data_IF_504122244385
#
_entry.id   IF_504122244385
#
_cell.length_a   1.000
_cell.length_b   1.000
_cell.length_c   1.000
_cell.angle_alpha   90.00
_cell.angle_beta   90.00
_cell.angle_gamma   90.00
#
_symmetry.space_group_name_H-M   'P 1'
#
loop_
_entity.id
_entity.type
_entity.pdbx_description
1 polymer ?
#
# COMPACT_ATOMS: atom_id res chain seq x y z
N UNK A 1 -4.48 -13.07 8.43
CA UNK A 1 -5.49 -12.13 8.27
C UNK A 1 -4.66 -11.02 7.30
N UNK A 2 -5.16 -10.51 6.30
CA UNK A 2 -3.98 -9.46 5.40
C UNK A 2 -3.74 -8.21 6.47
N UNK A 3 -4.28 -7.91 7.17
CA UNK A 3 -4.40 -7.27 8.82
C UNK A 3 -2.90 -7.35 9.16
N UNK A 4 -2.78 -8.03 9.69
CA UNK A 4 -1.14 -8.70 10.04
C UNK A 4 0.25 -8.55 9.68
N UNK A 5 -0.06 -7.91 8.54
CA UNK A 5 0.79 -7.55 6.97
C UNK A 5 1.12 -6.36 7.48
N UNK A 6 -0.01 -5.23 7.73
CA UNK A 6 -0.26 -4.14 7.13
C UNK A 6 0.82 -3.27 8.74
N UNK A 7 1.19 -2.65 8.33
CA UNK A 7 2.26 -1.75 9.10
C UNK A 7 1.24 -0.81 10.10
N UNK A 8 0.77 -0.90 11.83
CA UNK A 8 -0.04 -0.08 11.86
C UNK A 8 0.23 1.40 12.17
N UNK A 9 1.30 2.20 11.54
CA UNK A 9 1.54 3.38 11.95
C UNK A 9 1.78 3.92 10.80
N UNK A 10 1.65 3.02 9.21
CA UNK A 10 2.15 3.41 7.50
C UNK A 10 1.45 4.74 7.63
N UNK A 11 2.23 6.43 7.51
CA UNK A 11 1.63 7.00 7.22
C UNK A 11 0.94 7.37 5.77
N UNK A 12 0.10 8.20 6.01
CA UNK A 12 -0.03 9.01 4.44
C UNK A 12 1.07 9.13 3.32
N UNK A 13 1.43 9.09 2.09
CA UNK A 13 2.43 9.19 1.16
C UNK A 13 3.48 7.81 1.55
N UNK A 14 3.56 7.26 2.51
CA UNK A 14 4.43 5.96 2.69
C UNK A 14 4.34 4.77 2.09
N UNK A 15 4.88 4.09 1.55
CA UNK A 15 4.85 2.76 0.86
C UNK A 15 5.55 1.58 1.77
N UNK A 16 5.24 0.96 2.12
CA UNK A 16 5.45 -0.42 2.53
C UNK A 16 5.00 -1.94 1.31
N UNK A 17 6.44 -2.61 1.25
CA UNK A 17 6.60 -3.85 1.01
C UNK A 17 6.56 -4.44 2.02
N UNK A 18 6.24 -6.03 1.49
CA UNK A 18 6.03 -7.21 1.84
C UNK A 18 6.60 -8.45 1.11
N UNK A 19 7.34 -9.54 1.65
CA UNK A 19 8.05 -9.97 0.53
C UNK A 19 7.56 -10.84 1.04
N UNK A 20 7.09 -12.19 -0.20
CA UNK A 20 6.93 -13.44 -0.28
C UNK A 20 7.05 -14.62 1.17
N UNK A 21 8.74 -14.00 1.43
CA UNK A 21 9.26 -15.17 2.25
C UNK A 21 9.20 -14.54 3.86
N UNK A 22 8.26 -13.07 4.14
CA UNK A 22 8.39 -12.68 4.98
C UNK A 22 6.80 -12.54 5.63
N UNK A 23 6.45 -13.61 4.81
CA UNK A 23 4.76 -13.86 5.62
C UNK A 23 4.45 -15.34 6.00
N UNK A 24 3.65 -14.87 7.23
CA UNK A 24 3.27 -16.62 7.92
C UNK A 24 2.35 -17.25 7.13
N UNK A 25 1.28 -16.84 5.86
CA UNK A 25 0.65 -17.52 5.33
C UNK A 25 1.39 -18.07 4.02
N UNK A 26 0.91 -19.23 4.03
CA UNK A 26 1.67 -20.27 2.60
C UNK A 26 1.48 -19.68 1.74
N UNK A 27 -0.02 -19.06 1.51
CA UNK A 27 -0.63 -18.76 0.29
C UNK A 27 0.12 -17.72 -0.22
N UNK A 28 0.73 -16.56 0.65
CA UNK A 28 1.09 -15.43 0.17
C UNK A 28 3.14 -15.17 0.13
N UNK A 29 3.34 -16.73 0.45
CA UNK A 29 5.17 -17.11 -0.01
C UNK A 29 5.48 -16.63 -0.99
N UNK A 30 4.56 -17.01 -2.11
CA UNK A 30 5.21 -16.95 -3.73
C UNK A 30 4.07 -15.76 -4.46
N UNK A 31 4.42 -14.39 -3.17
CA UNK A 31 3.42 -13.55 -3.68
C UNK A 31 4.07 -12.42 -3.17
N UNK A 32 4.79 -11.14 -3.55
CA UNK A 32 4.84 -9.91 -2.87
C UNK A 32 3.57 -9.09 -2.68
N UNK A 33 3.59 -8.49 -2.17
CA UNK A 33 2.55 -6.77 -1.72
C UNK A 33 3.22 -5.76 -1.46
N UNK A 34 3.13 -4.43 -2.36
CA UNK A 34 3.29 -3.08 -2.38
C UNK A 34 2.16 -2.44 -2.31
N UNK A 35 1.86 -1.37 -0.85
CA UNK A 35 1.24 -1.25 -0.49
C UNK A 35 0.96 0.36 0.15
N UNK A 36 0.34 1.02 0.11
CA UNK A 36 0.75 2.62 0.73
C UNK A 36 -0.53 3.49 1.06
N UNK A 37 -0.46 4.02 1.82
CA UNK A 37 -1.93 4.84 2.49
C UNK A 37 -2.74 5.84 1.46
N UNK A 38 -3.52 6.23 1.91
CA UNK A 38 -4.29 7.16 1.06
C UNK A 38 -5.56 7.79 1.92
N UNK A 39 -5.79 9.29 1.92
CA UNK A 39 -6.23 10.12 2.86
C UNK A 39 -6.04 11.58 3.02
N UNK A 40 -6.53 12.02 3.64
CA UNK A 40 -6.68 13.36 4.67
C UNK A 40 -6.66 13.58 5.68
N UNK A 41 -5.62 14.41 6.15
CA UNK A 41 -5.22 14.64 7.34
C UNK A 41 -4.33 13.68 8.45
N UNK A 42 -5.06 13.63 9.98
CA UNK A 42 -4.42 12.58 10.52
C UNK A 42 -5.11 11.09 10.45
N UNK A 43 -6.32 11.04 9.46
CA UNK A 43 -6.93 9.50 9.13
C UNK A 43 -6.75 9.35 7.85
N UNK A 44 -5.93 8.16 7.93
CA UNK A 44 -6.25 7.44 6.53
C UNK A 44 -7.47 6.89 6.21
N UNK A 45 -8.34 7.18 4.97
CA UNK A 45 -9.60 6.58 4.44
C UNK A 45 -9.24 5.13 4.29
N UNK A 46 -7.93 4.71 3.45
CA UNK A 46 -7.90 3.39 3.14
C UNK A 46 -6.31 3.10 2.32
N UNK A 47 -6.04 2.31 2.20
CA UNK A 47 -4.90 1.15 1.15
C UNK A 47 -5.11 1.46 0.09
N UNK A 48 -4.45 1.23 -0.84
CA UNK A 48 -3.70 0.90 -2.26
C UNK A 48 -2.51 0.09 -2.17
N UNK A 49 -2.86 -1.23 -3.40
CA UNK A 49 -1.28 -1.83 -3.58
C UNK A 49 -1.25 -2.48 -4.66
N UNK A 50 -0.18 -3.36 -5.11
CA UNK A 50 -0.19 -4.39 -6.11
C UNK A 50 0.39 -5.66 -5.44
N UNK A 51 -0.62 -6.42 -5.90
CA UNK A 51 -0.52 -7.70 -5.89
C UNK A 51 0.71 -8.72 -6.80
N UNK A 52 1.90 -9.12 -6.63
CA UNK A 52 2.66 -9.47 -7.52
C UNK A 52 3.58 -10.85 -7.50
N UNK A 53 4.11 -11.37 -8.19
CA UNK A 53 4.72 -12.46 -7.96
C UNK A 53 6.12 -11.95 -7.40
N UNK A 54 6.98 -12.74 -6.47
CA UNK A 54 8.10 -12.87 -5.75
C UNK A 54 9.07 -12.13 -6.07
N UNK A 55 9.30 -12.62 -7.35
CA UNK A 55 10.48 -11.21 -8.43
C UNK A 55 9.64 -10.41 -9.36
N UNK A 56 9.39 -9.12 -9.07
CA UNK A 56 8.78 -8.28 -9.80
C UNK A 56 9.48 -6.97 -9.83
N UNK A 57 9.22 -6.27 -10.51
CA UNK A 57 10.00 -4.61 -10.88
C UNK A 57 9.65 -3.88 -9.29
N UNK A 58 10.12 -4.06 -8.53
CA UNK A 58 9.56 -3.14 -7.06
C UNK A 58 9.78 -1.67 -7.52
N UNK A 59 10.82 -1.37 -8.09
CA UNK A 59 10.91 -0.06 -8.43
C UNK A 59 9.13 1.10 -9.36
N UNK A 60 9.31 -0.15 -10.76
CA UNK A 60 7.61 0.47 -10.83
C UNK A 60 6.54 0.46 -9.65
N UNK A 61 6.74 -0.75 -9.22
CA UNK A 61 5.41 -1.08 -8.51
C UNK A 61 5.51 0.04 -7.50
N UNK A 62 6.60 0.39 -6.58
CA UNK A 62 6.78 0.91 -5.37
C UNK A 62 5.83 2.69 -6.34
N UNK A 63 6.86 2.95 -7.18
CA UNK A 63 6.20 4.18 -8.04
C UNK A 63 4.89 4.30 -8.58
N UNK A 64 4.28 3.46 -8.68
CA UNK A 64 2.64 3.37 -9.43
C UNK A 64 2.10 3.25 -7.99
N UNK A 65 2.27 2.82 -6.91
CA UNK A 65 1.59 2.39 -5.69
C UNK A 65 1.46 4.21 -5.14
N UNK A 66 2.63 4.90 -5.14
CA UNK A 66 2.62 5.93 -4.57
C UNK A 66 2.00 6.80 -5.12
N UNK A 67 2.61 7.04 -6.62
CA UNK A 67 1.49 7.88 -7.48
C UNK A 67 -0.15 7.75 -7.71
N UNK A 68 -0.91 6.67 -7.31
CA UNK A 68 -2.02 6.39 -7.08
C UNK A 68 -2.21 6.58 -5.74
N UNK A 69 -1.64 6.54 -4.79
CA UNK A 69 -1.74 6.74 -3.26
C UNK A 69 -2.04 8.24 -3.07
N UNK A 70 -1.13 8.81 -3.60
CA UNK A 70 -1.31 10.86 -3.96
C UNK A 70 -2.41 11.27 -4.44
N UNK A 71 -2.62 10.32 -5.29
CA UNK A 71 -4.10 10.49 -6.37
C UNK A 71 -5.09 10.87 -5.69
N UNK A 72 -5.08 9.53 -4.89
CA UNK A 72 -6.73 9.25 -4.28
C UNK A 72 -6.79 9.64 -2.90
N UNK A 73 -5.42 10.62 -2.10
CA UNK A 73 -5.61 11.39 -1.30
C UNK A 73 -5.98 12.99 -1.64
N UNK A 74 -5.62 13.19 -3.06
CA UNK A 74 -6.28 14.62 -3.23
C UNK A 74 -7.67 14.40 -3.96
N UNK A 75 -7.80 13.32 -4.56
CA UNK A 75 -9.48 12.81 -4.71
C UNK A 75 -10.63 12.81 -3.29
N UNK A 76 -10.18 12.48 -2.41
CA UNK A 76 -10.47 12.64 -0.94
C UNK A 76 -10.61 13.86 -0.37
N UNK A 77 -9.50 14.70 -0.66
CA UNK A 77 -9.62 16.19 -0.22
C UNK A 77 -10.61 16.68 -0.68
N UNK A 78 -10.61 16.86 -1.84
CA UNK A 78 -11.95 17.69 -2.69
C UNK A 78 -13.27 16.88 -2.60
N UNK A 79 -13.23 15.85 -2.05
CA UNK A 79 -14.59 15.23 -1.64
C UNK A 79 -14.83 15.75 -0.30
N UNK A 80 -13.88 15.71 0.55
CA UNK A 80 -14.39 16.25 1.63
C UNK A 80 -14.35 17.91 1.99
N UNK A 81 -14.10 18.66 0.70
CA UNK A 81 -14.19 20.34 0.82
C UNK A 81 -12.84 20.41 1.26
N UNK A 82 -12.14 20.25 1.23
CA UNK A 82 -10.31 20.97 1.46
C UNK A 82 -9.59 21.31 0.67
#
# INVERSE_FOLDING_TARGET
RLAEILPGDLQAGEVHVAIGSEHRLALLRDCSLVFGRYGSGMDAIGLVGIVGPTRMDYARSIGAVRYVGSLMSDLVRVMEGH
#
